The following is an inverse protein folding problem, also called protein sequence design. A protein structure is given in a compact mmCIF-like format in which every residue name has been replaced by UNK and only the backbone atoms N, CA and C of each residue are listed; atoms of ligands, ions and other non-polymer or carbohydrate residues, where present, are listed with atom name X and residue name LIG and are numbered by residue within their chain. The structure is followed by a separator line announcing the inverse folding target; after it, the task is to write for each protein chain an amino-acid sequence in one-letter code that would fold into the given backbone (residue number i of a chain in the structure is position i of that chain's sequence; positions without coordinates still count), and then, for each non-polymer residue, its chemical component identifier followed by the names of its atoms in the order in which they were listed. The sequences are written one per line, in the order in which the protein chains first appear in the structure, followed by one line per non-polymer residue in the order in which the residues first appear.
data_IF_152736027146
#
_entry.id   IF_152736027146
#
_cell.length_a   1.000
_cell.length_b   1.000
_cell.length_c   1.000
_cell.angle_alpha   90.00
_cell.angle_beta   90.00
_cell.angle_gamma   90.00
#
_symmetry.space_group_name_H-M   'P 1'
#
loop_
_entity.id
_entity.type
_entity.pdbx_description
1 polymer ?
#
# COMPACT_ATOMS: atom_id res chain seq x y z
N UNK A 1 20.02 8.47 -2.36
CA UNK A 1 20.01 8.75 -3.99
C UNK A 1 21.39 8.69 -4.64
N UNK A 2 21.36 8.68 -6.05
CA UNK A 2 22.40 8.84 -6.72
C UNK A 2 23.64 7.81 -6.99
N UNK A 3 23.92 7.60 -5.60
CA UNK A 3 24.88 6.47 -4.86
C UNK A 3 24.43 5.41 -4.03
N UNK A 4 23.11 5.55 -3.57
CA UNK A 4 22.61 5.03 -2.14
C UNK A 4 21.18 4.64 -2.20
N UNK A 5 20.37 4.44 -1.09
CA UNK A 5 18.93 4.50 -0.87
C UNK A 5 18.95 5.66 -0.34
N UNK A 6 17.93 5.94 -0.79
CA UNK A 6 17.29 7.90 0.29
C UNK A 6 16.78 7.58 1.92
N UNK A 7 17.23 8.44 2.33
CA UNK A 7 16.51 8.21 3.96
C UNK A 7 14.95 8.57 4.04
N UNK A 8 14.20 9.14 2.64
CA UNK A 8 12.85 8.61 2.54
C UNK A 8 12.56 7.34 1.80
N UNK A 9 12.06 6.57 2.39
CA UNK A 9 10.82 5.30 1.85
C UNK A 9 9.78 5.17 1.02
N UNK A 10 8.86 5.58 2.29
CA UNK A 10 7.42 6.33 1.82
C UNK A 10 7.18 7.57 1.70
N UNK A 11 6.34 8.32 1.15
CA UNK A 11 6.09 9.65 1.02
C UNK A 11 4.38 9.49 1.04
N UNK A 12 3.99 10.13 2.24
CA UNK A 12 2.25 10.33 1.98
C UNK A 12 2.08 11.91 1.72
N UNK A 13 0.99 12.65 1.43
CA UNK A 13 0.77 13.65 1.60
C UNK A 13 -1.13 14.11 1.98
N UNK A 14 -0.51 14.71 3.15
CA UNK A 14 -2.07 15.11 4.12
C UNK A 14 -2.14 16.48 5.04
N UNK A 15 -3.18 16.96 4.88
CA UNK A 15 -3.17 17.98 5.91
C UNK A 15 -3.17 17.42 7.47
N UNK A 16 -1.96 17.45 8.13
CA UNK A 16 -1.95 16.82 9.27
C UNK A 16 -2.13 17.47 10.52
N UNK A 17 -2.05 18.83 10.08
CA UNK A 17 -2.45 20.08 11.64
C UNK A 17 -3.71 20.23 11.21
N UNK A 18 -4.56 19.90 10.33
CA UNK A 18 -5.81 20.82 9.91
C UNK A 18 -5.86 22.36 9.68
N UNK A 19 -4.73 22.88 9.20
CA UNK A 19 -4.30 24.34 8.74
C UNK A 19 -4.85 24.42 7.14
N UNK A 20 -5.30 23.91 6.60
CA UNK A 20 -5.64 23.56 5.05
C UNK A 20 -4.62 23.89 3.99
N UNK A 21 -3.22 23.23 5.13
CA UNK A 21 -2.41 23.32 3.93
C UNK A 21 -1.43 21.19 3.85
N UNK A 22 -1.41 21.06 2.58
CA UNK A 22 -0.86 20.00 2.31
C UNK A 22 0.69 19.39 2.82
N UNK A 23 0.61 19.03 3.94
CA UNK A 23 1.83 18.59 4.44
C UNK A 23 2.72 17.26 4.20
N UNK A 24 3.75 17.29 4.49
CA UNK A 24 4.45 15.95 3.61
C UNK A 24 4.99 14.87 4.82
N UNK A 25 4.10 14.04 5.05
CA UNK A 25 4.71 12.95 5.87
C UNK A 25 5.77 11.63 5.21
N UNK A 26 6.88 11.93 6.00
CA UNK A 26 7.84 10.67 5.38
C UNK A 26 8.17 9.59 6.24
N UNK A 27 8.00 8.28 5.81
CA UNK A 27 8.51 7.00 6.52
C UNK A 27 9.43 6.66 5.57
N UNK A 28 10.93 6.51 6.85
CA UNK A 28 12.24 6.55 6.79
C UNK A 28 12.55 5.37 6.08
N UNK A 29 13.56 4.38 5.93
CA UNK A 29 14.26 3.48 6.44
C UNK A 29 13.43 2.53 7.11
N UNK A 30 13.40 1.17 6.94
CA UNK A 30 12.49 0.11 7.80
C UNK A 30 13.91 0.27 9.24
N UNK A 31 13.07 0.68 10.06
CA UNK A 31 13.75 0.64 11.92
C UNK A 31 14.19 1.83 12.08
N UNK A 32 13.31 3.19 10.78
CA UNK A 32 14.04 4.35 11.36
C UNK A 32 12.78 5.12 11.82
N UNK A 33 12.93 6.28 12.03
CA UNK A 33 12.29 7.75 12.85
C UNK A 33 11.05 7.87 11.68
N UNK A 34 9.96 7.81 11.88
CA UNK A 34 8.15 8.39 10.78
C UNK A 34 8.13 9.92 11.47
N UNK A 35 8.20 11.06 10.32
CA UNK A 35 8.18 11.99 10.93
C UNK A 35 7.10 12.99 9.97
N UNK A 36 6.66 13.77 9.98
CA UNK A 36 5.73 14.58 9.51
C UNK A 36 6.49 16.33 9.10
N UNK A 37 6.16 16.96 8.08
CA UNK A 37 7.10 18.07 7.49
C UNK A 37 5.90 18.63 7.52
N UNK A 38 6.19 20.11 7.91
CA UNK A 38 4.57 21.46 8.66
C UNK A 38 5.04 22.23 7.25
N UNK A 39 4.29 22.38 6.28
CA UNK A 39 3.63 23.31 5.09
C UNK A 39 4.07 24.67 5.43
N UNK A 40 4.92 25.45 5.04
CA UNK A 40 4.84 26.85 6.29
C UNK A 40 3.61 28.06 5.27
N UNK A 41 2.87 27.22 4.62
CA UNK A 41 1.25 27.91 3.85
C UNK A 41 2.56 28.77 2.96
N UNK A 42 1.52 30.40 2.90
CA UNK A 42 2.13 31.26 1.94
C UNK A 42 3.51 32.04 2.78
N UNK A 43 3.86 31.26 3.64
CA UNK A 43 5.40 31.75 4.40
C UNK A 43 6.55 31.09 3.50
N UNK A 44 8.02 31.53 3.47
CA UNK A 44 8.83 31.20 2.96
C UNK A 44 9.94 30.55 3.54
N UNK A 45 10.50 28.93 3.59
CA UNK A 45 11.28 28.48 4.40
C UNK A 45 11.43 27.10 4.38
N UNK A 46 12.58 26.61 4.89
CA UNK A 46 12.09 24.87 5.77
C UNK A 46 11.11 24.79 6.24
N UNK A 47 10.74 23.40 6.03
CA UNK A 47 9.13 22.79 6.39
C UNK A 47 9.94 22.29 7.71
N UNK A 48 9.09 22.53 9.09
CA UNK A 48 9.65 22.47 10.44
C UNK A 48 8.81 20.84 10.67
N UNK A 49 9.93 19.75 10.82
CA UNK A 49 9.47 18.46 11.00
C UNK A 49 8.92 17.93 12.60
N UNK A 50 8.15 17.29 12.54
CA UNK A 50 7.23 16.58 13.45
C UNK A 50 7.75 15.36 13.78
N UNK A 51 8.36 14.31 14.81
CA UNK A 51 7.86 13.10 14.63
C UNK A 51 6.46 12.36 15.17
N UNK A 52 6.22 11.16 14.33
CA UNK A 52 5.09 10.60 14.33
C UNK A 52 5.65 9.54 15.03
N UNK A 53 5.95 8.94 14.78
CA UNK A 53 7.06 7.67 15.28
C UNK A 53 8.42 7.22 15.37
N UNK A 54 9.22 6.53 16.30
CA UNK A 54 10.90 6.43 16.26
C UNK A 54 11.05 5.37 15.70
N UNK A 55 10.20 4.15 14.81
CA UNK A 55 10.80 3.42 13.99
C UNK A 55 9.18 2.41 13.41
N UNK A 56 9.61 2.52 11.83
CA UNK A 56 8.59 1.87 11.37
C UNK A 56 9.35 0.30 10.68
N UNK A 57 8.95 -0.47 10.55
CA UNK A 57 9.63 -1.81 10.07
C UNK A 57 9.17 -2.36 8.90
N UNK A 58 8.44 -1.88 8.66
CA UNK A 58 7.73 -2.91 7.39
C UNK A 58 8.01 -1.33 5.90
N UNK A 59 8.12 -2.63 4.66
CA UNK A 59 8.16 -1.48 3.26
C UNK A 59 6.87 -1.29 2.47
N UNK A 60 6.06 -1.62 3.11
CA UNK A 60 4.75 -1.23 2.78
C UNK A 60 3.75 -0.74 3.40
N UNK A 61 4.05 0.25 4.31
CA UNK A 61 3.13 0.91 5.68
C UNK A 61 2.01 1.58 5.02
N UNK A 62 1.32 1.50 5.45
CA UNK A 62 -0.28 1.57 5.11
C UNK A 62 -0.66 3.37 5.32
N UNK A 63 -1.36 3.87 4.59
CA UNK A 63 -2.21 4.77 4.86
C UNK A 63 -3.30 4.81 4.42
N UNK A 64 -4.25 4.23 4.90
CA UNK A 64 -5.60 3.97 4.66
C UNK A 64 -7.16 4.60 5.64
N UNK A 65 -8.18 4.27 4.81
CA UNK A 65 -9.16 4.86 6.03
C UNK A 65 -9.40 3.43 6.80
N UNK A 66 -8.77 3.24 8.05
CA UNK A 66 -8.91 2.03 8.60
C UNK A 66 -10.22 1.97 9.78
N UNK A 67 -10.62 3.40 9.86
CA UNK A 67 -11.35 3.81 10.97
C UNK A 67 -12.77 4.01 10.00
N UNK A 68 -13.28 3.76 9.07
CA UNK A 68 -14.31 3.95 8.35
C UNK A 68 -14.67 5.35 8.58
N UNK A 69 -13.81 6.80 9.02
CA UNK A 69 -14.14 7.90 9.22
C UNK A 69 -13.93 8.81 7.80
N UNK A 70 -13.26 8.20 6.91
CA UNK A 70 -13.16 9.16 5.34
C UNK A 70 -11.57 9.55 5.93
N UNK A 71 -11.07 9.47 7.21
CA UNK A 71 -9.56 10.11 7.47
C UNK A 71 -8.93 9.02 7.27
N UNK A 72 -7.77 9.07 6.83
CA UNK A 72 -6.86 8.35 6.33
C UNK A 72 -5.77 7.96 7.58
N UNK A 73 -5.41 7.27 8.21
CA UNK A 73 -4.89 6.18 8.99
C UNK A 73 -3.45 5.79 8.98
N UNK A 74 -2.37 5.99 9.68
CA UNK A 74 -1.10 5.63 9.34
C UNK A 74 -0.89 4.11 9.82
N UNK A 75 -0.84 2.71 9.40
CA UNK A 75 -0.24 1.17 10.18
C UNK A 75 0.76 1.16 9.26
N UNK A 76 1.88 0.62 10.54
CA UNK A 76 3.03 -0.26 10.46
C UNK A 76 3.33 -0.79 11.80
N UNK A 77 4.12 -1.88 11.63
CA UNK A 77 4.89 -2.24 13.03
C UNK A 77 5.71 -1.60 13.13
N UNK A 78 6.08 -1.18 14.77
CA UNK A 78 6.98 -0.58 15.58
C UNK A 78 8.05 -1.38 16.39
N UNK A 79 9.37 -1.05 16.25
CA UNK A 79 10.16 -1.82 16.80
C UNK A 79 10.36 -3.64 16.90
N UNK A 80 10.16 -4.31 15.93
CA UNK A 80 10.22 -5.43 15.46
C UNK A 80 8.98 -5.66 16.25
N UNK A 81 8.37 -5.38 17.08
CA UNK A 81 7.64 -6.13 17.85
C UNK A 81 6.11 -6.16 17.81
N UNK A 82 5.13 -5.01 17.23
CA UNK A 82 3.76 -5.35 17.20
C UNK A 82 3.22 -4.62 16.00
N UNK A 83 2.29 -4.68 15.19
CA UNK A 83 1.67 -4.14 14.47
C UNK A 83 1.13 -2.79 15.38
N UNK A 84 0.90 -1.37 14.79
CA UNK A 84 0.10 -0.97 15.49
C UNK A 84 -0.51 0.40 14.15
N UNK A 85 -1.56 1.08 14.56
CA UNK A 85 -2.20 2.08 13.94
C UNK A 85 -2.01 3.45 15.10
N UNK A 86 -1.56 4.41 14.27
CA UNK A 86 -1.07 5.99 14.71
C UNK A 86 -2.38 6.89 14.84
N UNK A 87 -2.86 7.41 15.10
CA UNK A 87 -3.39 8.57 16.09
C UNK A 87 -2.67 9.62 16.05
N UNK A 88 -3.09 10.73 15.24
CA UNK A 88 -2.82 11.98 15.56
C UNK A 88 -3.41 12.55 17.11
N UNK A 89 -1.96 13.05 17.65
CA UNK A 89 -2.41 14.17 19.12
C UNK A 89 -2.90 14.97 18.39
N UNK A 90 -3.59 15.29 19.72
CA UNK A 90 -4.77 16.59 19.81
C UNK A 90 -3.59 18.11 19.51
N UNK A 91 -2.54 18.20 19.98
CA UNK A 91 -1.82 18.89 19.38
C UNK A 91 -0.66 18.51 18.30
N UNK A 92 -0.05 18.81 17.64
CA UNK A 92 0.39 18.66 16.40
C UNK A 92 1.68 18.46 16.28
N UNK A 93 2.60 19.24 17.12
CA UNK A 93 3.67 19.34 17.67
C UNK A 93 4.08 17.93 18.49
N UNK A 94 2.73 17.17 18.98
CA UNK A 94 3.03 15.58 19.75
C UNK A 94 3.25 14.46 18.65
N UNK A 95 4.18 13.82 19.33
CA UNK A 95 4.01 12.04 18.71
C UNK A 95 2.97 11.66 18.35
N UNK A 96 2.63 11.01 17.41
CA UNK A 96 1.04 10.56 17.34
C UNK A 96 1.10 9.00 18.88
N UNK A 97 -0.44 9.23 19.09
CA UNK A 97 -0.73 7.83 19.74
C UNK A 97 -0.45 6.43 19.13
N UNK A 98 0.60 5.77 19.39
CA UNK A 98 0.37 4.39 18.66
C UNK A 98 -0.77 3.35 19.51
N UNK A 99 -1.54 3.24 18.76
CA UNK A 99 -2.53 1.88 19.43
C UNK A 99 -2.05 0.62 18.85
N UNK A 100 -1.52 -0.81 19.83
CA UNK A 100 -1.39 -1.59 18.55
C UNK A 100 -2.21 -2.48 18.44
N UNK A 101 -2.63 -3.28 17.65
CA UNK A 101 -3.35 -3.84 16.74
C UNK A 101 -3.25 -5.91 17.12
N UNK A 102 -2.41 -6.50 17.37
CA UNK A 102 -1.65 -7.56 17.33
C UNK A 102 -1.57 -8.05 18.95
N UNK A 103 -0.61 -8.94 19.04
CA UNK A 103 0.17 -9.61 20.09
C UNK A 103 1.55 -9.33 19.53
N UNK A 104 2.28 -8.85 20.69
CA UNK A 104 3.33 -8.59 20.44
C UNK A 104 4.62 -10.24 19.81
N UNK A 105 5.16 -9.98 18.93
CA UNK A 105 5.51 -11.49 18.02
C UNK A 105 4.62 -11.93 16.98
N UNK A 106 3.45 -11.82 16.81
CA UNK A 106 2.61 -12.03 15.76
C UNK A 106 3.24 -11.66 14.11
N UNK A 107 2.38 -12.45 12.93
CA UNK A 107 3.11 -11.67 12.28
C UNK A 107 3.29 -10.53 11.48
N UNK A 108 3.97 -10.54 10.66
CA UNK A 108 4.29 -8.77 9.56
C UNK A 108 4.82 -7.78 10.59
N UNK A 109 5.87 -8.16 11.45
CA UNK A 109 6.28 -7.23 11.92
C UNK A 109 7.53 -7.09 11.59
N UNK A 110 8.50 -7.81 11.04
CA UNK A 110 9.79 -7.80 11.15
C UNK A 110 10.24 -6.62 10.12
N UNK A 111 11.67 -6.33 10.70
CA UNK A 111 12.46 -5.41 9.27
C UNK A 111 12.25 -5.54 8.17
N UNK A 112 12.09 -5.10 7.24
CA UNK A 112 11.76 -5.16 6.19
C UNK A 112 10.74 -5.81 5.34
N UNK A 113 9.50 -6.33 6.36
CA UNK A 113 8.19 -7.22 5.95
C UNK A 113 7.54 -6.80 4.80
N UNK A 114 7.10 -7.47 4.03
CA UNK A 114 6.69 -6.73 2.66
C UNK A 114 5.13 -7.98 3.11
N UNK A 115 4.12 -7.54 2.09
CA UNK A 115 2.68 -7.33 2.39
C UNK A 115 2.33 -6.82 3.81
N UNK A 116 1.08 -5.41 3.51
CA UNK A 116 0.61 -5.01 4.31
C UNK A 116 -0.95 -4.67 3.80
N UNK A 117 -1.81 -4.38 3.93
CA UNK A 117 -3.37 -4.02 3.55
C UNK A 117 -4.05 -3.84 4.20
N UNK A 118 -4.82 -2.74 4.14
CA UNK A 118 -5.53 -2.32 4.84
C UNK A 118 -7.45 -2.52 4.22
N UNK A 119 -8.43 -3.50 4.86
CA UNK A 119 -9.97 -3.47 4.10
C UNK A 119 -10.49 -4.77 4.75
N UNK A 120 -11.64 -4.15 4.67
CA UNK A 120 -12.99 -5.62 5.40
C UNK A 120 -13.05 -6.56 4.60
N UNK A 121 -11.99 -8.03 5.15
CA UNK A 121 -12.24 -8.91 4.79
C UNK A 121 -12.79 -9.86 4.49
N UNK A 122 -13.39 -9.81 6.30
CA UNK A 122 -14.61 -11.06 6.93
C UNK A 122 -15.70 -10.14 6.17
N UNK A 123 -16.41 -9.03 5.32
CA UNK A 123 -17.29 -8.66 4.99
C UNK A 123 -18.44 -7.78 6.24
N UNK A 124 -17.63 -7.30 7.77
CA UNK A 124 -18.43 -6.75 8.51
C UNK A 124 -18.79 -5.51 8.41
N UNK A 125 -17.84 -4.58 7.97
CA UNK A 125 -18.24 -3.23 7.86
C UNK A 125 -17.29 -2.60 8.23
N UNK A 126 -16.22 -2.88 8.81
CA UNK A 126 -14.71 -2.66 9.44
C UNK A 126 -13.49 -2.77 8.91
N UNK A 127 -12.83 -2.45 8.43
CA UNK A 127 -11.54 -2.04 7.78
C UNK A 127 -10.56 -3.44 8.67
N UNK A 128 -10.05 -4.22 8.43
CA UNK A 128 -9.00 -4.96 8.89
C UNK A 128 -7.65 -4.63 8.68
N UNK A 129 -6.56 -4.91 9.26
CA UNK A 129 -4.78 -4.84 8.82
C UNK A 129 -4.44 -6.30 8.69
N UNK A 130 -4.22 -6.62 7.21
CA UNK A 130 -3.96 -7.54 6.69
C UNK A 130 -2.22 -8.06 6.23
N UNK A 131 -2.63 -8.74 5.90
CA UNK A 131 -1.00 -9.43 5.99
C UNK A 131 -0.75 -10.62 4.90
N UNK A 132 0.40 -11.00 4.29
CA UNK A 132 0.03 -12.51 3.83
C UNK A 132 0.14 -13.94 4.85
N UNK A 133 -0.17 -13.42 6.07
CA UNK A 133 -0.18 -14.99 6.80
C UNK A 133 -1.74 -14.65 7.17
N UNK A 134 -2.41 -13.80 7.09
CA UNK A 134 -3.94 -13.46 7.22
C UNK A 134 -3.75 -11.64 7.76
N UNK A 135 -5.14 -11.67 8.25
CA UNK A 135 -5.49 -10.36 9.24
C UNK A 135 -5.80 -10.24 10.08
N UNK A 136 -5.66 -9.00 10.99
CA UNK A 136 -5.84 -8.66 12.07
C UNK A 136 -7.32 -8.15 12.05
N UNK A 137 -8.37 -9.13 12.87
CA UNK A 137 -9.64 -8.32 12.98
C UNK A 137 -9.68 -7.40 13.57
N UNK A 138 -10.50 -6.33 13.15
CA UNK A 138 -10.63 -4.74 13.92
C UNK A 138 -11.71 -5.18 14.73
N UNK A 139 -11.73 -5.28 15.91
CA UNK A 139 -12.86 -4.75 17.02
C UNK A 139 -13.92 -3.59 16.73
N UNK A 140 -15.03 -4.01 17.44
CA UNK A 140 -15.91 -3.01 17.60
C UNK A 140 -15.48 -1.73 18.36
N UNK A 141 -14.27 -1.47 19.25
CA UNK A 141 -14.05 -0.49 19.57
C UNK A 141 -12.35 -0.31 19.34
N UNK A 142 -11.89 -0.38 17.95
CA UNK A 142 -10.29 -0.17 17.65
C UNK A 142 -9.17 -0.18 18.80
N UNK A 143 -9.41 0.75 19.92
CA UNK A 143 -8.68 0.89 21.09
C UNK A 143 -8.40 0.07 21.65
N UNK A 144 -9.34 -1.17 21.36
CA UNK A 144 -9.09 -2.26 22.47
C UNK A 144 -7.69 -3.30 21.81
N UNK A 145 -7.18 -3.82 22.11
CA UNK A 145 -6.59 -4.67 22.25
C UNK A 145 -5.87 -5.76 23.31
N UNK A 146 -6.23 -7.07 22.34
CA UNK A 146 -5.45 -7.19 21.18
C UNK A 146 -6.71 -7.51 19.88
N UNK A 147 -6.25 -7.14 18.72
CA UNK A 147 -7.84 -7.71 17.87
C UNK A 147 -7.28 -8.77 16.90
N UNK A 148 -7.97 -9.81 17.36
CA UNK A 148 -7.84 -11.12 16.72
C UNK A 148 -7.30 -11.15 15.39
N UNK A 149 -6.26 -12.45 15.40
CA UNK A 149 -5.64 -12.85 14.21
C UNK A 149 -6.71 -13.48 13.99
N UNK A 150 -6.90 -13.61 12.23
CA UNK A 150 -7.46 -14.78 11.86
C UNK A 150 -6.25 -15.42 10.71
N UNK A 151 -5.87 -16.51 10.12
CA UNK A 151 -4.67 -16.96 9.98
C UNK A 151 -5.12 -17.26 8.35
N UNK A 152 -4.93 -17.05 7.40
CA UNK A 152 -5.14 -17.59 5.81
C UNK A 152 -3.40 -17.45 5.21
N UNK A 153 -3.26 -18.66 4.14
CA UNK A 153 -2.65 -18.36 3.28
C UNK A 153 -2.85 -17.10 2.15
N UNK A 154 -2.16 -15.99 2.17
CA UNK A 154 -2.40 -15.37 1.36
C UNK A 154 -1.14 -15.09 -0.02
N UNK A 155 -0.54 -16.62 0.05
CA UNK A 155 0.62 -16.30 -0.99
C UNK A 155 1.80 -16.01 -0.86
N UNK A 156 3.17 -15.24 -1.46
CA UNK A 156 4.30 -15.36 -1.00
C UNK A 156 4.51 -13.80 -0.99
N UNK A 157 5.81 -13.83 -0.34
CA UNK A 157 5.89 -12.39 0.10
C UNK A 157 5.80 -11.33 -1.31
N UNK A 158 5.07 -10.18 -0.58
CA UNK A 158 4.33 -8.97 -1.74
C UNK A 158 4.55 -7.97 -1.38
N UNK A 159 4.10 -6.84 -2.24
CA UNK A 159 3.51 -5.56 -2.52
C UNK A 159 2.83 -4.89 -1.02
N UNK A 160 1.64 -4.17 -1.94
CA UNK A 160 0.41 -3.32 -0.68
C UNK A 160 -0.50 -4.66 -1.29
N UNK A 161 -1.44 -4.50 -0.28
CA UNK A 161 -2.60 -5.40 -0.38
C UNK A 161 -4.11 -4.91 -0.28
N UNK A 162 -4.84 -5.50 -1.43
CA UNK A 162 -5.86 -4.70 -1.13
C UNK A 162 -7.26 -5.44 -1.09
N UNK A 163 -8.24 -5.30 -0.36
CA UNK A 163 -9.54 -6.50 -0.11
C UNK A 163 -10.36 -6.08 -0.96
N UNK A 164 -11.12 -6.61 -1.92
CA UNK A 164 -12.15 -6.56 -2.65
C UNK A 164 -12.54 -7.40 -3.36
N UNK A 165 -14.15 -7.68 -3.46
CA UNK A 165 -14.84 -8.61 -4.01
C UNK A 165 -14.99 -8.71 -5.85
N UNK A 166 -13.60 -9.42 -6.07
CA UNK A 166 -12.77 -9.11 -7.50
C UNK A 166 -14.12 -9.96 -8.34
N UNK A 167 -14.72 -11.04 -7.53
CA UNK A 167 -15.42 -12.10 -9.01
C UNK A 167 -16.76 -11.64 -9.06
N UNK A 168 -17.22 -10.61 -7.76
CA UNK A 168 -18.76 -10.21 -7.51
C UNK A 168 -19.96 -11.15 -6.91
N UNK A 169 -19.03 -12.11 -5.75
CA UNK A 169 -19.82 -13.41 -5.12
C UNK A 169 -20.29 -13.09 -3.97
N UNK A 170 -19.88 -11.91 -3.65
CA UNK A 170 -20.08 -11.11 -1.97
C UNK A 170 -18.50 -12.04 -0.71
N UNK A 171 -17.93 -12.37 -1.48
CA UNK A 171 -17.06 -12.82 -0.34
C UNK A 171 -15.73 -11.77 -0.61
N UNK A 172 -15.42 -11.17 -0.04
CA UNK A 172 -13.98 -10.12 0.01
C UNK A 172 -12.00 -11.17 -0.34
N UNK A 173 -11.94 -10.48 -1.75
CA UNK A 173 -10.74 -11.33 -2.05
C UNK A 173 -9.74 -10.66 -1.74
N UNK A 174 -8.37 -11.14 -2.20
CA UNK A 174 -7.20 -10.22 -1.64
C UNK A 174 -6.20 -9.85 -3.15
N UNK A 175 -5.86 -8.75 -3.58
CA UNK A 175 -5.00 -8.40 -4.62
C UNK A 175 -3.91 -7.82 -4.21
N UNK A 176 -2.45 -8.86 -4.73
CA UNK A 176 -1.57 -8.29 -4.49
C UNK A 176 0.09 -8.75 -5.67
N UNK A 177 0.77 -8.31 -5.84
CA UNK A 177 2.00 -8.12 -6.42
C UNK A 177 3.35 -8.78 -6.18
N UNK A 178 4.03 -9.07 -6.06
CA UNK A 178 5.86 -9.81 -5.96
C UNK A 178 6.54 -8.49 -5.85
N UNK A 179 6.74 -8.56 -4.48
CA UNK A 179 7.57 -7.39 -4.24
C UNK A 179 9.37 -7.73 -4.86
N UNK A 180 9.90 -9.23 -4.80
CA UNK A 180 11.18 -9.74 -5.27
C UNK A 180 10.91 -10.22 -6.67
N UNK A 181 10.23 -11.07 -6.95
CA UNK A 181 10.01 -11.97 -8.09
C UNK A 181 9.32 -11.40 -8.66
N UNK A 182 8.52 -12.59 -9.86
CA UNK A 182 7.76 -12.19 -10.76
C UNK A 182 6.37 -12.83 -10.34
N UNK A 183 5.25 -11.62 -10.43
CA UNK A 183 3.88 -12.16 -10.49
C UNK A 183 2.96 -11.07 -9.96
N UNK A 184 1.73 -11.11 -10.34
CA UNK A 184 0.79 -10.54 -9.98
C UNK A 184 -0.27 -11.00 -9.72
N UNK A 185 -1.25 -10.83 -9.05
CA UNK A 185 -2.02 -12.20 -8.43
C UNK A 185 -3.33 -11.40 -8.22
N UNK A 186 -4.36 -12.19 -7.45
CA UNK A 186 -5.81 -12.24 -7.15
C UNK A 186 -5.83 -13.84 -6.19
N UNK A 187 -6.46 -13.67 -4.53
CA UNK A 187 -6.77 -14.76 -4.01
C UNK A 187 -8.11 -14.64 -3.43
N UNK A 188 -8.49 -15.16 -4.48
CA UNK A 188 -10.03 -16.16 -4.67
C UNK A 188 -10.69 -16.42 -3.18
N UNK A 189 -11.43 -15.53 -2.44
CA UNK A 189 -12.38 -16.58 -1.07
C UNK A 189 -12.98 -17.52 -1.16
N UNK A 190 -12.56 -19.05 -0.87
CA UNK A 190 -13.69 -19.86 -0.79
C UNK A 190 -14.62 -19.79 0.35
N UNK A 191 -16.03 -20.50 -0.37
CA UNK A 191 -17.01 -20.60 1.15
C UNK A 191 -16.58 -21.71 1.34
N UNK A 192 -16.06 -21.54 3.00
CA UNK A 192 -15.03 -22.93 3.78
C UNK A 192 -15.90 -23.05 5.08
N UNK A 193 -15.95 -24.23 5.75
CA UNK A 193 -16.26 -24.73 6.80
C UNK A 193 -14.75 -23.71 7.93
N UNK A 194 -15.00 -23.50 9.05
CA UNK A 194 -13.60 -23.35 9.81
C UNK A 194 -12.62 -22.46 9.17
N UNK A 195 -11.47 -22.63 8.89
CA UNK A 195 -10.75 -21.62 8.85
C UNK A 195 -10.73 -21.07 7.06
N UNK A 196 -10.61 -19.63 6.76
CA UNK A 196 -10.56 -19.14 5.63
C UNK A 196 -9.49 -19.79 4.24
N UNK A 197 -10.09 -20.31 3.52
CA UNK A 197 -9.46 -20.62 2.34
C UNK A 197 -9.20 -19.68 1.21
N UNK A 198 -8.05 -19.97 0.68
CA UNK A 198 -8.08 -18.90 -0.20
C UNK A 198 -7.35 -19.87 -1.55
N UNK A 199 -7.86 -19.07 -2.87
CA UNK A 199 -7.23 -19.74 -4.01
C UNK A 199 -6.62 -19.03 -4.63
N UNK A 200 -5.34 -18.90 -5.10
CA UNK A 200 -4.56 -18.17 -6.22
C UNK A 200 -4.83 -17.90 -7.04
N UNK A 201 -5.07 -16.60 -8.20
CA UNK A 201 -4.97 -16.58 -9.36
C UNK A 201 -4.16 -15.77 -10.20
N UNK A 202 -3.56 -16.33 -10.96
CA UNK A 202 -2.61 -15.16 -11.90
C UNK A 202 -3.01 -14.37 -12.75
N UNK A 203 -2.70 -12.98 -12.05
CA UNK A 203 -3.09 -11.55 -13.02
C UNK A 203 -1.74 -11.53 -14.03
N UNK A 204 -1.10 -11.61 -14.10
CA UNK A 204 0.72 -11.61 -14.79
C UNK A 204 1.36 -11.94 -14.48
N UNK A 205 2.32 -12.65 -15.09
CA UNK A 205 3.78 -13.37 -14.86
C UNK A 205 4.63 -13.29 -15.34
N UNK A 206 5.10 -12.31 -16.07
CA UNK A 206 6.37 -11.55 -17.14
C UNK A 206 6.65 -10.13 -16.61
N UNK A 207 5.92 -9.33 -15.55
CA UNK A 207 6.92 -8.43 -14.77
C UNK A 207 7.22 -8.77 -13.44
N UNK A 208 8.88 -8.56 -13.13
CA UNK A 208 9.39 -8.58 -11.83
C UNK A 208 9.23 -7.08 -11.19
N UNK A 209 9.56 -7.32 -9.78
CA UNK A 209 10.00 -6.09 -8.87
C UNK A 209 8.53 -5.43 -8.99
N UNK A 210 7.49 -6.03 -9.05
CA UNK A 210 6.10 -4.84 -8.74
C UNK A 210 5.93 -4.41 -7.14
N UNK A 211 7.12 -3.62 -6.13
CA UNK A 211 6.92 -3.19 -5.05
C UNK A 211 5.65 -2.60 -4.71
N UNK A 212 5.28 -1.86 -5.67
CA UNK A 212 3.99 -0.78 -5.73
C UNK A 212 2.58 -0.97 -6.56
N UNK A 213 1.48 -1.10 -6.07
CA UNK A 213 0.23 -0.98 -6.58
C UNK A 213 -0.37 0.35 -6.50
N UNK A 214 -1.10 0.49 -7.08
CA UNK A 214 -2.47 1.06 -6.70
C UNK A 214 -3.49 0.49 -7.40
N UNK A 215 -4.81 0.85 -7.22
CA UNK A 215 -6.03 0.12 -7.11
C UNK A 215 -7.28 1.37 -7.06
N UNK A 216 -7.59 1.30 -8.22
CA UNK A 216 -8.31 2.84 -8.98
C UNK A 216 -9.11 2.35 -10.43
N UNK A 217 -10.24 2.79 -10.34
CA UNK A 217 -10.89 3.04 -11.86
C UNK A 217 -10.37 3.76 -12.62
N UNK A 218 -9.84 3.42 -13.51
CA UNK A 218 -8.92 3.89 -14.17
C UNK A 218 -9.76 4.21 -15.62
N UNK A 219 -10.92 3.48 -16.00
CA UNK A 219 -11.68 4.22 -17.25
C UNK A 219 -12.92 4.45 -17.31
N UNK A 220 -13.14 4.64 -15.92
CA UNK A 220 -14.41 4.80 -15.37
C UNK A 220 -15.90 4.35 -15.80
N UNK A 221 -15.26 2.63 -15.70
CA UNK A 221 -16.70 1.68 -15.97
C UNK A 221 -17.49 1.17 -14.41
N UNK A 222 -16.51 1.77 -13.34
CA UNK A 222 -17.43 1.47 -12.43
C UNK A 222 -16.84 0.44 -11.46
N UNK A 223 -15.43 -0.46 -11.91
CA UNK A 223 -14.63 -1.39 -11.80
C UNK A 223 -13.62 -0.61 -11.16
N UNK A 224 -12.49 -1.28 -10.15
CA UNK A 224 -11.69 -0.66 -9.78
C UNK A 224 -10.46 -1.43 -10.72
N UNK A 225 -9.32 -1.20 -10.91
CA UNK A 225 -7.98 -1.45 -11.88
C UNK A 225 -6.89 -1.16 -11.03
N UNK A 226 -6.22 -2.79 -11.19
CA UNK A 226 -4.56 -2.62 -10.64
C UNK A 226 -3.80 -2.10 -11.45
N UNK A 227 -3.12 -1.19 -11.11
CA UNK A 227 -1.54 0.01 -11.63
C UNK A 227 -0.63 -0.92 -10.53
N UNK A 228 0.31 -0.85 -12.06
CA UNK A 228 1.91 -1.27 -11.22
C UNK A 228 2.97 -0.85 -12.61
N UNK A 229 4.09 -1.41 -12.09
CA UNK A 229 5.18 -1.36 -12.60
C UNK A 229 6.50 -2.19 -12.50
N UNK A 230 7.35 -2.14 -13.17
CA UNK A 230 8.71 -2.97 -12.79
C UNK A 230 9.63 -1.71 -11.86
N UNK A 231 9.86 -2.13 -10.70
CA UNK A 231 10.74 -1.04 -9.88
C UNK A 231 12.05 -1.49 -10.51
N UNK A 232 12.77 -0.10 -10.99
CA UNK A 232 13.80 -0.23 -11.89
C UNK A 232 15.10 -0.32 -10.77
N UNK A 233 15.95 -1.52 -10.97
CA UNK A 233 17.13 -1.89 -9.93
C UNK A 233 16.65 -1.58 -8.32
N UNK A 234 15.29 -2.24 -8.01
CA UNK A 234 14.99 -2.13 -6.41
C UNK A 234 16.37 -2.79 -5.77
N UNK A 235 16.86 -3.92 -5.98
CA UNK A 235 18.32 -4.39 -5.00
C UNK A 235 19.49 -3.91 -6.76
N UNK A 236 19.62 -3.05 -6.99
CA UNK A 236 20.93 -2.54 -8.06
C UNK A 236 20.84 -3.67 -9.39
N UNK A 237 21.43 -3.66 -10.17
CA UNK A 237 21.81 -4.48 -11.35
C UNK A 237 22.06 -5.89 -11.61
N UNK A 238 22.27 -6.48 -10.33
CA UNK A 238 22.81 -7.70 -10.19
C UNK A 238 22.15 -8.75 -8.66
N UNK A 239 20.79 -7.52 -8.19
CA UNK A 239 20.06 -7.87 -7.43
C UNK A 239 18.99 -8.67 -7.64
N UNK A 240 18.35 -8.26 -8.66
CA UNK A 240 17.08 -8.44 -8.80
C UNK A 240 17.03 -9.12 -10.22
N UNK A 241 15.67 -9.84 -10.17
CA UNK A 241 14.98 -10.78 -10.76
C UNK A 241 14.76 -9.80 -12.15
N UNK A 242 15.56 -10.65 -13.74
CA UNK A 242 15.54 -9.77 -14.50
C UNK A 242 16.09 -8.06 -14.63
N UNK A 243 17.20 -8.26 -14.29
CA UNK A 243 17.03 -6.49 -13.73
C UNK A 243 17.51 -5.55 -14.65
N UNK A 244 17.67 -6.21 -16.29
CA UNK A 244 17.61 -5.07 -17.63
C UNK A 244 16.17 -5.79 -18.61
N UNK A 245 15.01 -6.13 -17.59
CA UNK A 245 14.09 -5.96 -18.41
C UNK A 245 13.69 -4.82 -18.18
N UNK A 246 12.69 -3.87 -19.29
CA UNK A 246 12.22 -3.20 -18.97
C UNK A 246 11.09 -2.62 -18.05
N UNK A 247 10.93 -1.13 -17.96
CA UNK A 247 10.89 -0.74 -16.84
C UNK A 247 9.14 -0.20 -17.20
N UNK A 248 8.81 -1.47 -16.84
CA UNK A 248 7.03 -1.02 -17.52
C UNK A 248 6.25 -0.28 -16.37
N UNK A 249 5.64 0.32 -16.92
CA UNK A 249 4.40 0.68 -16.18
C UNK A 249 2.66 0.35 -16.84
N UNK A 250 1.95 -0.35 -16.32
CA UNK A 250 0.87 -1.00 -16.54
C UNK A 250 0.05 -1.08 -15.67
N UNK A 251 -1.55 -0.72 -16.52
CA UNK A 251 -2.82 -1.20 -15.57
C UNK A 251 -3.34 -2.37 -16.49
N UNK A 252 -4.28 -3.02 -15.31
CA UNK A 252 -4.84 -4.53 -15.77
C UNK A 252 -6.28 -4.22 -15.16
N UNK A 253 -6.52 -3.73 -16.63
CA UNK A 253 -8.20 -3.50 -16.25
C UNK A 253 -8.99 -5.00 -15.84
N UNK A 254 -10.20 -4.76 -14.72
CA UNK A 254 -10.94 -5.79 -14.31
C UNK A 254 -12.21 -5.80 -14.96
N UNK A 255 -12.49 -6.47 -15.99
CA UNK A 255 -13.47 -7.17 -16.27
C UNK A 255 -14.66 -8.33 -15.70
N UNK A 256 -15.63 -8.31 -15.61
CA UNK A 256 -16.76 -9.19 -15.06
C UNK A 256 -17.89 -9.58 -16.48
N UNK A 257 -18.16 -10.91 -16.46
CA UNK A 257 -19.16 -11.66 -16.68
C UNK A 257 -19.57 -12.06 -15.74
N UNK A 258 -21.05 -11.52 -15.23
CA UNK A 258 -21.47 -12.66 -13.91
C UNK A 258 -20.07 -12.55 -13.07
N UNK A 259 -19.65 -13.96 -12.48
CA UNK A 259 -18.79 -14.40 -11.97
C UNK A 259 -17.33 -14.56 -12.57
N UNK A 260 -17.17 -15.15 -13.95
CA UNK A 260 -15.96 -15.11 -15.08
C UNK A 260 -15.12 -13.54 -14.96
N UNK A 261 -14.18 -13.51 -13.88
CA UNK A 261 -13.04 -12.41 -14.09
C UNK A 261 -12.56 -12.97 -15.37
N UNK A 262 -11.98 -11.51 -15.63
CA UNK A 262 -10.49 -11.48 -17.33
C UNK A 262 -10.23 -10.18 -16.48
N UNK A 263 -8.60 -10.26 -16.78
CA UNK A 263 -7.78 -8.90 -16.58
C UNK A 263 -7.29 -8.44 -17.64
N UNK A 264 -7.91 -7.14 -18.15
CA UNK A 264 -6.39 -6.78 -19.67
C UNK A 264 -5.71 -5.78 -19.08
N UNK A 265 -4.18 -6.52 -19.95
CA UNK A 265 -2.77 -5.73 -19.44
C UNK A 265 -3.25 -4.81 -20.39
N UNK A 266 -2.99 -3.52 -20.08
CA UNK A 266 -3.00 -2.48 -21.11
C UNK A 266 -1.35 -2.08 -20.24
N UNK A 267 -0.29 -1.40 -21.33
CA UNK A 267 0.70 -0.94 -21.60
C UNK A 267 1.05 0.78 -21.48
N UNK A 268 1.41 0.92 -20.49
CA UNK A 268 1.57 3.15 -20.01
C UNK A 268 2.74 3.00 -20.94
N UNK A 269 3.94 2.61 -20.70
CA UNK A 269 5.24 2.73 -21.05
C UNK A 269 5.79 2.01 -20.37
N UNK A 270 7.48 1.48 -20.97
CA UNK A 270 8.10 0.77 -21.03
C UNK A 270 9.53 1.24 -20.38
N UNK A 271 9.70 2.62 -19.90
CA UNK A 271 10.85 2.87 -19.89
C UNK A 271 10.78 4.16 -18.94
N UNK A 272 9.77 3.97 -17.81
CA UNK A 272 10.00 4.60 -16.58
C UNK A 272 9.81 4.08 -15.37
N UNK A 273 8.95 2.67 -15.19
CA UNK A 273 8.85 2.01 -14.03
C UNK A 273 7.93 2.62 -13.05
N UNK A 274 8.10 2.40 -11.66
CA UNK A 274 7.73 2.60 -10.79
C UNK A 274 8.77 2.72 -9.21
N UNK A 275 8.26 3.15 -8.10
CA UNK A 275 9.20 3.21 -7.07
C UNK A 275 8.72 2.22 -6.08
N UNK A 276 8.87 2.37 -4.85
CA UNK A 276 8.68 1.75 -3.68
C UNK A 276 7.35 2.32 -3.28
N UNK A 277 6.54 3.53 -3.91
CA UNK A 277 5.57 4.05 -3.65
C UNK A 277 5.26 4.81 -5.09
N UNK A 278 3.70 4.76 -5.67
CA UNK A 278 3.73 5.70 -6.57
C UNK A 278 2.16 6.73 -6.70
N UNK A 279 1.61 7.66 -7.06
CA UNK A 279 0.68 7.80 -7.02
C UNK A 279 -0.49 7.37 -8.37
N UNK A 280 -2.07 7.58 -8.28
CA UNK A 280 -2.53 7.37 -9.40
C UNK A 280 -4.25 8.46 -8.76
N UNK A 281 -3.77 9.56 -9.41
CA UNK A 281 -5.03 10.59 -8.94
C UNK A 281 -5.28 11.42 -9.96
N UNK A 282 -6.56 12.51 -9.84
CA UNK A 282 -6.52 13.34 -10.49
C UNK A 282 -5.78 14.83 -10.29
N UNK A 283 -4.61 14.92 -11.10
CA UNK A 283 -3.56 15.58 -10.62
C UNK A 283 -3.87 17.01 -11.35
N UNK A 284 -4.92 16.96 -12.63
CA UNK A 284 -4.82 18.33 -13.05
C UNK A 284 -6.71 18.45 -13.64
N UNK A 285 -7.36 17.77 -12.63
CA UNK A 285 -9.03 18.67 -12.65
C UNK A 285 -9.98 17.80 -12.91
N UNK A 286 -8.95 17.34 -14.32
CA UNK A 286 -10.12 17.08 -15.22
C UNK A 286 -10.86 15.66 -15.12
N UNK A 287 -10.89 15.07 -13.79
CA UNK A 287 -11.85 13.83 -12.92
C UNK A 287 -11.26 12.87 -14.24
N UNK A 288 -10.16 12.32 -14.33
CA UNK A 288 -9.64 11.72 -14.79
C UNK A 288 -8.09 11.17 -14.26
N UNK A 289 -8.18 9.48 -13.96
CA UNK A 289 -6.80 9.56 -12.97
C UNK A 289 -6.04 9.15 -13.82
N UNK A 290 -4.97 10.37 -13.11
CA UNK A 290 -3.26 10.82 -14.07
C UNK A 290 -2.68 9.58 -13.17
N UNK A 291 -1.20 9.45 -13.91
CA UNK A 291 -0.41 8.46 -12.75
C UNK A 291 0.96 9.35 -12.95
N UNK A 292 1.46 9.39 -11.53
CA UNK A 292 3.00 10.02 -11.49
C UNK A 292 3.57 9.05 -10.66
N UNK A 293 4.62 8.78 -11.35
CA UNK A 293 6.01 7.85 -10.84
C UNK A 293 7.17 8.28 -10.14
N UNK A 294 7.89 8.02 -9.11
CA UNK A 294 9.38 8.15 -9.08
C UNK A 294 10.26 7.23 -8.65
N UNK A 295 11.45 6.83 -9.65
CA UNK A 295 12.37 6.21 -9.27
C UNK A 295 14.23 6.56 -9.73
N UNK A 296 14.44 5.49 -9.74
CA UNK A 296 15.95 5.80 -10.37
C UNK A 296 16.18 6.50 -11.95
N UNK A 297 15.49 5.73 -12.44
CA UNK A 297 15.03 6.98 -14.23
C UNK A 297 14.81 7.86 -14.32
N UNK A 298 13.86 8.66 -12.87
CA UNK A 298 13.49 9.87 -12.98
C UNK A 298 12.33 10.12 -12.33
N UNK A 299 11.48 11.12 -12.85
CA UNK A 299 9.87 11.41 -12.35
C UNK A 299 9.57 11.83 -13.85
N UNK A 300 8.51 10.51 -13.15
CA UNK A 300 7.43 11.02 -15.05
C UNK A 300 5.82 10.94 -13.88
N UNK A 301 5.04 11.85 -15.03
CA UNK A 301 3.84 12.13 -14.96
C UNK A 301 2.89 11.56 -16.94
N UNK A 302 2.12 10.87 -16.46
CA UNK A 302 1.12 9.93 -17.23
C UNK A 302 -0.16 10.94 -17.35
N UNK A 303 -0.37 12.00 -18.04
CA UNK A 303 -1.84 12.38 -18.22
C UNK A 303 -2.57 11.63 -18.87
N UNK A 304 -3.57 11.31 -18.22
CA UNK A 304 -4.88 11.09 -19.24
C UNK A 304 -6.04 11.71 -19.97
N UNK A 305 -5.98 11.37 -21.24
CA UNK A 305 -7.19 12.12 -22.27
C UNK A 305 -7.55 11.37 -22.43
#
# INVERSE_FOLDING_TARGET
GATGYSDSFLNFANDVDEDGWTDQIVIGMPGERCFWARNPGRKSGPWTEHTIWRSACNESPAFADLLGTGRLTLVFPFDEKQMAWYERAGIPENEFACHPVGREGEPGIQRFYHGLGVGDVNGDGRADVITRHGWYQQPSDPRQSPWPFVKADLGPDCAQMYAYDVNGDGLVDILSSSAHNIGVWWYERQRSPGEPRFVQHTIDNTISQTHSLCFTDMNGDGLPDLVTGKRWWAHGPTGDVNPDHPAVVVWYELRRKGRQVEWVRHEIDNDSGVGTQFVVSDVNGDRRPDIVTSNKKGVFYFQQR
#
